data_IF_791205188768
#
_entry.id   IF_791205188768
#
_cell.length_a   1.000
_cell.length_b   1.000
_cell.length_c   1.000
_cell.angle_alpha   90.00
_cell.angle_beta   90.00
_cell.angle_gamma   90.00
#
_symmetry.space_group_name_H-M   'P 1'
#
loop_
_entity.id
_entity.type
_entity.pdbx_description
1 polymer ?
#
# COMPACT_ATOMS: atom_id res chain seq x y z
N UNK A 1 45.26 36.21 21.45
CA UNK A 1 44.96 35.58 21.87
C UNK A 1 43.53 35.01 20.90
N UNK A 2 44.20 34.48 20.10
CA UNK A 2 42.96 33.91 18.94
C UNK A 2 42.66 32.78 19.45
N UNK A 3 40.85 32.32 19.66
CA UNK A 3 40.16 31.26 20.33
C UNK A 3 38.74 30.92 19.48
N UNK A 4 38.96 30.39 18.59
CA UNK A 4 37.83 29.49 18.28
C UNK A 4 36.84 29.57 17.37
N UNK A 5 36.28 30.02 16.66
CA UNK A 5 36.07 28.96 15.68
C UNK A 5 34.93 28.42 15.99
N UNK A 6 34.00 28.28 15.82
CA UNK A 6 32.79 27.07 15.44
C UNK A 6 31.88 27.03 14.64
N UNK A 7 31.68 26.36 13.67
CA UNK A 7 31.24 26.79 12.77
C UNK A 7 29.54 26.16 12.74
N UNK A 8 28.84 26.35 11.61
CA UNK A 8 27.90 27.17 12.10
C UNK A 8 26.46 26.09 11.99
N UNK A 9 25.57 26.52 12.65
CA UNK A 9 23.91 26.04 12.62
C UNK A 9 23.30 26.15 11.36
N UNK A 10 23.37 24.60 10.56
CA UNK A 10 22.60 24.65 9.42
C UNK A 10 21.93 23.80 10.47
N UNK A 11 20.75 24.60 10.38
CA UNK A 11 19.18 24.09 11.23
C UNK A 11 18.75 23.04 9.33
N UNK A 12 18.18 21.66 9.58
CA UNK A 12 17.76 20.99 8.39
C UNK A 12 16.43 21.66 8.05
N UNK A 13 16.08 21.94 7.06
CA UNK A 13 14.29 22.45 6.43
C UNK A 13 13.46 21.64 7.03
N UNK A 14 12.91 22.21 7.87
CA UNK A 14 11.57 21.74 8.55
C UNK A 14 10.73 21.52 7.42
N UNK A 15 10.45 20.28 6.93
CA UNK A 15 9.24 19.25 5.94
C UNK A 15 8.41 20.31 6.47
N UNK A 16 7.83 20.95 5.56
CA UNK A 16 6.20 21.87 5.53
C UNK A 16 5.45 20.62 5.75
N UNK A 17 4.50 20.12 6.84
CA UNK A 17 3.63 19.16 6.63
C UNK A 17 2.36 20.19 6.07
N UNK A 18 2.63 20.22 4.93
CA UNK A 18 1.77 20.49 4.00
C UNK A 18 -0.06 19.98 4.61
N UNK A 19 -0.81 20.66 4.97
CA UNK A 19 -1.93 20.17 5.58
C UNK A 19 -2.74 20.27 4.42
N UNK A 20 -3.20 19.45 3.34
CA UNK A 20 -4.25 19.36 2.16
C UNK A 20 -5.13 19.78 3.07
N UNK A 21 -6.05 20.65 2.79
CA UNK A 21 -7.86 20.99 2.87
C UNK A 21 -8.11 19.85 2.94
N UNK A 22 -9.80 19.82 4.10
CA UNK A 22 -10.05 18.49 3.56
C UNK A 22 -10.89 18.24 2.64
N UNK A 23 -10.48 17.27 1.60
CA UNK A 23 -10.85 17.76 0.44
C UNK A 23 -12.13 16.66 0.51
N UNK A 24 -13.10 17.24 0.10
CA UNK A 24 -14.41 16.70 -0.55
C UNK A 24 -14.14 15.29 -1.03
N UNK A 25 -14.65 14.18 -0.59
CA UNK A 25 -14.73 12.77 -0.56
C UNK A 25 -15.00 12.57 -1.67
N UNK A 26 -14.72 12.57 -2.65
CA UNK A 26 -15.14 12.63 -3.93
C UNK A 26 -15.32 11.36 -4.27
N UNK A 27 -16.97 10.46 -3.97
CA UNK A 27 -16.92 9.04 -4.32
C UNK A 27 -15.82 8.54 -5.00
N UNK A 28 -15.34 9.06 -6.53
CA UNK A 28 -14.72 8.78 -7.44
C UNK A 28 -13.20 8.03 -7.02
N UNK A 29 -12.78 9.23 -5.90
CA UNK A 29 -11.25 8.83 -5.17
C UNK A 29 -11.11 7.80 -4.44
N UNK A 30 -12.64 6.62 -4.28
CA UNK A 30 -12.47 5.93 -3.58
C UNK A 30 -11.53 4.39 -4.27
N UNK A 31 -10.90 3.97 -3.77
CA UNK A 31 -10.37 2.30 -3.76
C UNK A 31 -11.50 1.79 -4.48
N UNK A 32 -12.29 1.32 -4.40
CA UNK A 32 -13.64 0.49 -5.29
C UNK A 32 -13.83 1.21 -6.57
N UNK A 33 -13.76 2.93 -6.58
CA UNK A 33 -14.32 3.25 -7.92
C UNK A 33 -13.25 3.31 -8.92
N UNK A 34 -11.84 3.39 -8.38
CA UNK A 34 -10.76 3.06 -9.30
C UNK A 34 -10.66 2.14 -9.68
N UNK A 35 -10.58 0.88 -8.51
CA UNK A 35 -10.75 -0.85 -9.29
C UNK A 35 -11.56 -0.88 -10.18
N UNK A 36 -12.98 -0.68 -10.02
CA UNK A 36 -13.83 -0.66 -11.01
C UNK A 36 -13.51 -0.03 -12.53
N UNK A 37 -13.16 1.22 -12.18
CA UNK A 37 -12.43 1.73 -13.37
C UNK A 37 -11.02 1.24 -14.24
N UNK A 38 -10.04 0.28 -13.46
CA UNK A 38 -9.24 -0.39 -14.29
C UNK A 38 -9.68 -1.75 -14.43
N UNK A 39 -10.72 -2.09 -14.21
CA UNK A 39 -10.91 -3.33 -14.28
C UNK A 39 -11.76 -3.01 -15.21
N UNK A 40 -12.87 -2.20 -16.04
CA UNK A 40 -13.06 -1.96 -17.18
C UNK A 40 -12.13 -2.11 -18.43
N UNK A 41 -11.25 -1.38 -17.83
CA UNK A 41 -9.69 -0.80 -18.89
C UNK A 41 -9.47 -2.24 -19.56
N UNK A 42 -9.17 -3.02 -18.29
CA UNK A 42 -8.49 -5.05 -18.08
C UNK A 42 -9.42 -5.48 -18.89
N UNK A 43 -10.74 -5.20 -18.77
CA UNK A 43 -11.71 -6.23 -19.53
C UNK A 43 -11.63 -5.96 -20.87
N UNK A 44 -11.79 -4.52 -21.09
CA UNK A 44 -11.47 -4.46 -22.45
C UNK A 44 -9.73 -4.90 -23.22
N UNK A 45 -9.15 -5.13 -22.66
CA UNK A 45 -7.95 -5.70 -22.77
C UNK A 45 -7.74 -7.09 -23.33
N UNK A 46 -8.91 -7.77 -23.42
CA UNK A 46 -9.21 -9.03 -23.87
C UNK A 46 -8.73 -10.00 -23.07
N UNK A 47 -9.11 -9.87 -21.77
CA UNK A 47 -9.20 -11.33 -20.83
C UNK A 47 -10.41 -12.23 -20.91
N UNK A 48 -10.33 -13.13 -20.94
CA UNK A 48 -11.79 -14.16 -20.66
C UNK A 48 -12.50 -13.59 -19.45
N UNK A 49 -13.47 -14.05 -19.84
CA UNK A 49 -14.20 -13.38 -18.72
C UNK A 49 -14.54 -14.61 -17.63
N UNK A 50 -14.17 -15.52 -17.42
CA UNK A 50 -13.46 -16.44 -16.63
C UNK A 50 -12.29 -15.82 -15.70
N UNK A 51 -11.47 -15.67 -15.92
CA UNK A 51 -10.59 -14.92 -15.61
C UNK A 51 -10.39 -13.62 -15.20
N UNK A 52 -11.07 -12.70 -15.63
CA UNK A 52 -11.93 -11.17 -15.33
C UNK A 52 -12.50 -11.78 -13.72
N UNK A 53 -12.93 -12.46 -14.19
CA UNK A 53 -14.13 -12.40 -12.92
C UNK A 53 -13.37 -13.54 -10.90
N UNK A 54 -12.75 -13.91 -11.42
CA UNK A 54 -11.56 -14.57 -10.75
C UNK A 54 -10.67 -13.35 -10.10
N UNK A 55 -10.25 -12.79 -10.53
CA UNK A 55 -9.40 -11.26 -10.46
C UNK A 55 -10.38 -10.50 -9.49
N UNK A 56 -11.44 -9.94 -9.99
CA UNK A 56 -12.20 -9.31 -8.82
C UNK A 56 -13.14 -10.05 -7.94
N UNK A 57 -13.45 -11.12 -8.01
CA UNK A 57 -13.93 -12.15 -6.58
C UNK A 57 -12.66 -11.67 -5.75
N UNK A 58 -11.27 -12.69 -6.41
CA UNK A 58 -9.87 -12.11 -5.11
C UNK A 58 -10.15 -10.81 -4.37
N UNK A 59 -10.55 -9.71 -5.45
CA UNK A 59 -10.22 -8.45 -5.01
C UNK A 59 -11.21 -8.32 -3.80
N UNK A 60 -12.34 -8.53 -4.05
CA UNK A 60 -13.48 -8.45 -2.87
C UNK A 60 -13.49 -9.39 -1.73
N UNK A 61 -12.82 -10.20 -2.17
CA UNK A 61 -12.65 -11.64 -1.04
C UNK A 61 -12.00 -10.82 0.10
N UNK A 62 -10.64 -10.28 -0.20
CA UNK A 62 -9.23 -9.90 0.31
C UNK A 62 -9.13 -8.69 0.53
N UNK A 63 -9.23 -7.82 -0.16
CA UNK A 63 -8.66 -6.45 -0.30
C UNK A 63 -9.97 -5.35 -0.19
N UNK A 64 -10.82 -5.22 -0.48
CA UNK A 64 -12.22 -4.37 -0.55
C UNK A 64 -12.58 -4.37 0.87
N UNK A 65 -12.81 -5.66 2.06
CA UNK A 65 -13.10 -5.33 3.39
C UNK A 65 -12.29 -4.63 3.74
N UNK A 66 -10.97 -4.32 4.25
CA UNK A 66 -9.78 -4.08 4.22
C UNK A 66 -9.38 -2.27 3.70
N UNK A 67 -10.02 -1.78 2.38
CA UNK A 67 -9.15 -0.85 1.95
C UNK A 67 -10.32 -0.21 0.83
N UNK A 68 -11.46 -0.83 0.97
CA UNK A 68 -12.44 -0.97 -0.13
C UNK A 68 -13.31 0.76 0.27
N UNK A 69 -13.40 1.19 1.11
CA UNK A 69 -14.13 2.44 1.38
C UNK A 69 -13.09 3.81 1.97
N UNK A 70 -11.54 3.31 1.64
CA UNK A 70 -10.78 4.44 1.81
C UNK A 70 -10.17 5.17 0.49
N UNK A 71 -9.95 6.41 0.37
CA UNK A 71 -9.65 7.00 -0.87
C UNK A 71 -8.26 6.82 -1.10
N UNK A 72 -7.60 6.77 -2.29
CA UNK A 72 -6.49 6.19 -2.72
C UNK A 72 -5.87 7.28 -2.40
N UNK A 73 -5.60 8.75 -2.25
CA UNK A 73 -5.24 9.81 -1.23
C UNK A 73 -4.19 9.60 -0.47
N UNK A 74 -5.83 8.64 0.70
CA UNK A 74 -5.17 8.58 2.25
C UNK A 74 -4.60 7.40 2.35
N UNK A 75 -4.09 6.31 1.50
CA UNK A 75 -4.11 5.09 0.94
C UNK A 75 -2.13 5.16 1.42
N UNK A 76 -1.82 4.66 2.29
CA UNK A 76 -0.32 4.27 2.58
C UNK A 76 -0.17 3.12 2.48
N UNK A 77 1.82 3.27 2.28
CA UNK A 77 2.20 1.44 2.46
C UNK A 77 1.78 0.71 3.75
N UNK A 78 1.61 1.66 4.83
CA UNK A 78 1.33 0.88 5.85
C UNK A 78 -0.22 0.17 6.18
N UNK A 79 -1.11 0.79 5.47
CA UNK A 79 -2.44 0.29 5.32
C UNK A 79 -2.66 -0.74 4.56
N UNK A 80 -2.11 -0.57 3.64
CA UNK A 80 -1.90 -1.68 2.61
C UNK A 80 -1.11 -2.83 3.23
N UNK A 81 -0.23 -2.80 4.00
CA UNK A 81 0.34 -3.92 4.71
C UNK A 81 -0.79 -4.36 5.97
N UNK A 82 -1.37 -3.44 6.68
CA UNK A 82 -2.18 -4.18 7.52
C UNK A 82 -3.20 -4.91 6.67
N UNK A 83 -3.76 -3.87 5.53
CA UNK A 83 -5.13 -5.04 4.74
C UNK A 83 -4.68 -6.55 4.54
N UNK A 84 -3.34 -6.22 3.96
CA UNK A 84 -2.62 -7.69 3.62
C UNK A 84 -2.08 -8.73 4.53
N UNK A 85 -2.29 -8.17 6.02
CA UNK A 85 -1.56 -9.30 7.10
C UNK A 85 -2.65 -10.21 7.29
N UNK A 86 -3.88 -10.37 7.18
CA UNK A 86 -4.90 -11.25 7.75
C UNK A 86 -4.55 -12.53 6.34
N UNK A 87 -3.89 -12.22 5.09
CA UNK A 87 -3.73 -13.55 4.14
C UNK A 87 -2.28 -13.47 4.42
N UNK A 88 -1.71 -12.63 4.84
CA UNK A 88 -0.06 -13.59 5.13
C UNK A 88 -0.04 -14.22 6.42
N UNK A 89 -1.21 -14.03 7.33
CA UNK A 89 -1.55 -14.56 8.70
C UNK A 89 -2.25 -16.37 8.14
N UNK A 90 -2.37 -16.27 7.36
CA UNK A 90 -3.04 -17.27 6.87
C UNK A 90 -2.25 -17.93 6.18
N UNK A 91 -1.16 -17.88 5.87
CA UNK A 91 -0.29 -18.57 5.28
C UNK A 91 -0.15 -18.57 3.92
N UNK A 92 -0.71 -17.63 3.31
CA UNK A 92 -0.95 -17.87 1.54
C UNK A 92 -0.18 -17.11 0.79
N UNK A 93 0.72 -17.49 1.15
CA UNK A 93 2.23 -16.05 0.66
C UNK A 93 1.87 -16.19 -1.16
N UNK A 94 1.79 -17.05 -1.74
CA UNK A 94 1.49 -16.65 -3.20
C UNK A 94 0.34 -15.99 -3.54
N UNK A 95 -0.95 -15.89 -2.39
CA UNK A 95 -2.30 -15.05 -2.77
C UNK A 95 -1.71 -14.07 -2.38
N UNK A 96 -1.52 -13.78 -1.12
CA UNK A 96 -0.24 -12.25 -0.85
C UNK A 96 0.14 -11.54 -1.74
N UNK A 97 1.59 -12.37 -2.74
CA UNK A 97 2.46 -11.78 -3.53
C UNK A 97 1.05 -11.18 -5.40
N UNK A 98 0.35 -12.33 -5.57
CA UNK A 98 -0.95 -11.88 -6.61
C UNK A 98 -1.22 -10.43 -6.21
N UNK A 99 -1.91 -10.75 -4.99
CA UNK A 99 -2.75 -9.30 -4.41
C UNK A 99 -1.93 -8.14 -4.64
N UNK A 100 -1.12 -8.42 -3.78
CA UNK A 100 0.27 -6.93 -4.00
C UNK A 100 0.61 -6.43 -5.02
N UNK A 101 0.69 -7.29 -6.49
CA UNK A 101 0.84 -7.54 -7.66
C UNK A 101 -0.38 -6.27 -8.27
N UNK A 102 -1.47 -6.77 -7.89
CA UNK A 102 -3.27 -6.42 -8.58
C UNK A 102 -3.29 -5.38 -7.94
N UNK A 103 -2.88 -4.93 -6.50
CA UNK A 103 -3.02 -3.21 -5.91
C UNK A 103 -2.10 -2.73 -6.92
N UNK A 104 -1.01 -3.13 -6.73
CA UNK A 104 0.43 -2.11 -7.61
C UNK A 104 -0.02 -1.70 -8.93
N UNK A 105 -0.81 -2.35 -10.04
CA UNK A 105 -1.50 -2.45 -11.35
C UNK A 105 -2.39 -1.05 -10.97
N UNK A 106 -3.25 -0.98 -10.11
CA UNK A 106 -4.25 -0.08 -9.88
C UNK A 106 -3.81 0.76 -9.16
N UNK A 107 -3.21 1.03 -8.11
CA UNK A 107 -2.26 2.16 -7.94
C UNK A 107 -1.42 2.95 -8.74
N UNK A 108 -1.07 2.62 -9.64
CA UNK A 108 -0.46 2.73 -11.07
C UNK A 108 -1.53 3.30 -12.12
N UNK A 109 -2.45 2.65 -12.17
CA UNK A 109 -3.51 3.19 -13.23
C UNK A 109 -3.96 4.63 -12.48
N UNK A 110 -4.09 4.80 -10.85
CA UNK A 110 -4.67 6.02 -10.57
C UNK A 110 -4.16 7.10 -10.52
N UNK A 111 -2.78 6.84 -10.44
CA UNK A 111 -1.57 7.76 -10.78
C UNK A 111 -1.72 8.38 -12.11
N UNK A 112 -1.85 7.26 -13.19
CA UNK A 112 -1.94 7.63 -14.47
C UNK A 112 -3.45 8.35 -14.77
N UNK A 113 -4.61 8.04 -14.17
CA UNK A 113 -5.61 8.86 -14.38
C UNK A 113 -5.50 10.10 -13.74
N UNK A 114 -4.34 10.98 -13.39
CA UNK A 114 -4.20 11.90 -12.15
C UNK A 114 -4.74 12.09 -10.87
N UNK A 115 -5.38 10.91 -10.54
CA UNK A 115 -5.98 11.03 -8.85
C UNK A 115 -4.70 10.72 -8.03
N UNK A 116 -3.99 10.61 -8.12
CA UNK A 116 -2.49 10.53 -7.12
C UNK A 116 -1.50 11.09 -7.95
N UNK A 117 -0.61 11.74 -7.14
CA UNK A 117 0.91 12.61 -7.97
C UNK A 117 2.12 11.32 -7.63
N UNK A 118 1.78 10.46 -6.64
CA UNK A 118 2.93 9.34 -6.08
C UNK A 118 2.19 8.10 -5.91
N UNK A 119 2.74 6.99 -6.09
CA UNK A 119 2.64 5.85 -5.91
C UNK A 119 2.77 5.08 -4.52
N UNK A 120 2.01 5.06 -3.48
CA UNK A 120 2.06 4.79 -2.24
C UNK A 120 3.24 3.05 -1.77
N UNK A 121 1.83 2.14 -2.99
CA UNK A 121 2.23 0.88 -3.37
C UNK A 121 3.94 0.15 -3.92
N UNK A 122 3.86 1.53 -4.06
CA UNK A 122 5.45 1.41 -4.87
C UNK A 122 6.84 0.55 -4.11
N UNK A 123 6.57 0.97 -3.04
CA UNK A 123 7.32 0.52 -1.94
C UNK A 123 7.27 -1.04 -1.33
N UNK A 124 6.19 -1.18 -1.50
CA UNK A 124 6.04 -2.50 -0.82
C UNK A 124 6.05 -3.76 -1.96
N UNK A 125 6.55 -3.57 -2.93
CA UNK A 125 6.93 -4.46 -3.96
C UNK A 125 7.94 -4.96 -3.85
N UNK A 126 8.86 -3.91 -3.14
CA UNK A 126 10.26 -4.26 -2.51
C UNK A 126 10.36 -4.66 -1.08
N UNK A 127 9.11 -4.88 -0.30
CA UNK A 127 9.18 -5.19 0.90
C UNK A 127 8.95 -6.94 0.67
N UNK A 128 10.23 -7.54 0.64
CA UNK A 128 10.02 -8.49 1.02
C UNK A 128 9.67 -9.25 2.13
N UNK A 129 8.28 -9.81 2.17
CA UNK A 129 7.41 -10.25 3.18
C UNK A 129 8.13 -11.63 3.53
N UNK A 130 8.90 -11.47 4.18
CA UNK A 130 10.09 -13.00 4.38
C UNK A 130 9.16 -13.67 5.63
N UNK A 131 8.74 -15.04 4.79
CA UNK A 131 8.14 -15.38 5.63
C UNK A 131 8.52 -15.91 7.13
N UNK A 132 7.40 -15.72 7.89
CA UNK A 132 7.91 -15.65 9.50
C UNK A 132 8.97 -14.73 9.74
N UNK A 133 9.64 -13.76 10.03
CA UNK A 133 10.62 -13.61 11.13
C UNK A 133 9.72 -14.46 12.50
N UNK A 134 10.21 -15.60 12.46
CA UNK A 134 9.94 -16.30 13.91
C UNK A 134 10.72 -15.65 15.39
N UNK A 135 9.56 -14.82 15.73
CA UNK A 135 9.82 -14.50 17.31
C UNK A 135 10.48 -15.61 17.93
N UNK A 136 11.36 -15.20 18.14
CA UNK A 136 12.60 -16.04 18.66
C UNK A 136 11.27 -16.01 20.17
N UNK A 137 10.67 -17.01 20.51
CA UNK A 137 10.94 -16.77 21.97
C UNK A 137 12.13 -16.96 22.64
N UNK A 138 12.06 -15.48 23.43
CA UNK A 138 13.25 -15.43 23.90
C UNK A 138 12.74 -16.48 25.63
N UNK A 139 13.23 -17.55 25.79
CA UNK A 139 13.10 -18.66 26.31
C UNK A 139 14.38 -18.05 26.96
N UNK A 140 13.59 -17.62 28.04
CA UNK A 140 14.24 -17.01 29.14
C UNK A 140 15.58 -18.33 30.02
N UNK A 141 16.24 -18.52 30.00
CA UNK A 141 17.36 -19.79 30.48
C UNK A 141 17.14 -18.95 31.92
N UNK A 142 16.60 -19.06 33.04
CA UNK A 142 16.97 -18.71 34.20
C UNK A 142 17.84 -20.19 34.73
N UNK A 143 18.69 -19.75 34.82
CA UNK A 143 19.51 -20.74 35.82
C UNK A 143 19.05 -20.44 37.14
N UNK A 144 19.68 -22.09 37.29
CA UNK A 144 18.91 -23.08 38.52
C UNK A 144 20.13 -23.95 38.48
#
# INVERSE_FOLDING_TARGET
MTSWLFLPARCPPQKSRRQNPPLKITTDSLFINVATRWFAVKKSSGISDVHADDIWKSLEKDVFPAIGQTPVTELKAHTLIAALEPVRARGALETLRRLTQRINKIMKFAVNSGLLDANPASTIASFSLNPCARYRRISSCAQA
#
